data_IF_865972272706
#
_entry.id   IF_865972272706
#
_cell.length_a   1.000
_cell.length_b   1.000
_cell.length_c   1.000
_cell.angle_alpha   90.00
_cell.angle_beta   90.00
_cell.angle_gamma   90.00
#
_symmetry.space_group_name_H-M   'P 1'
#
loop_
_entity.id
_entity.type
_entity.pdbx_description
1 polymer ?
#
# COMPACT_ATOMS: atom_id res chain seq x y z
N UNK A 1 2.35 8.57 5.65
CA UNK A 1 2.54 8.20 4.52
C UNK A 1 1.11 8.63 3.61
N UNK A 2 1.53 10.28 3.21
CA UNK A 2 -0.23 10.55 2.01
C UNK A 2 -0.46 9.52 1.17
N UNK A 3 -1.88 9.54 0.84
CA UNK A 3 -2.55 9.17 -0.28
C UNK A 3 -3.13 10.02 -0.96
N UNK A 4 -3.20 9.65 -2.03
CA UNK A 4 -3.88 10.86 -3.09
C UNK A 4 -5.15 10.13 -4.04
N UNK A 5 -5.68 11.03 -4.23
CA UNK A 5 -6.89 10.39 -5.43
C UNK A 5 -6.35 10.42 -7.02
N UNK A 6 -6.64 9.09 -7.36
CA UNK A 6 -6.39 8.54 -8.98
C UNK A 6 -7.69 7.95 -9.32
N UNK A 7 -7.70 9.06 -10.79
CA UNK A 7 -8.46 8.17 -11.65
C UNK A 7 -7.71 8.51 -13.06
N UNK A 8 -8.33 7.06 -14.09
CA UNK A 8 -7.62 7.05 -14.93
C UNK A 8 -8.91 6.16 -16.04
N UNK A 9 -8.72 7.47 -16.92
CA UNK A 9 -9.13 7.20 -18.20
C UNK A 9 -8.82 7.42 -19.27
N UNK A 10 -9.17 7.24 -20.35
CA UNK A 10 -8.90 7.68 -22.16
C UNK A 10 -7.46 7.44 -21.69
N UNK A 11 -6.41 6.61 -21.65
CA UNK A 11 -5.30 6.81 -21.00
C UNK A 11 -4.59 7.82 -20.82
N UNK A 12 -4.65 8.24 -19.51
CA UNK A 12 -4.28 9.61 -18.90
C UNK A 12 -4.65 9.11 -17.65
N UNK A 13 -3.22 9.40 -16.77
CA UNK A 13 -3.44 9.31 -15.48
C UNK A 13 -3.85 10.42 -14.94
N UNK A 14 -4.69 10.95 -13.74
CA UNK A 14 -4.96 12.09 -13.08
C UNK A 14 -4.83 11.72 -11.69
N UNK A 15 -3.46 12.36 -10.63
CA UNK A 15 -3.65 12.56 -9.20
C UNK A 15 -4.26 13.95 -9.07
N UNK A 16 -4.85 13.77 -7.87
CA UNK A 16 -5.69 15.16 -6.90
C UNK A 16 -4.49 15.11 -6.17
N UNK A 17 -3.96 15.96 -5.89
CA UNK A 17 -2.94 16.48 -5.19
C UNK A 17 -3.54 17.65 -3.80
N UNK A 18 -4.99 17.54 -4.32
CA UNK A 18 -5.84 19.00 -3.44
C UNK A 18 -6.36 17.70 -2.22
N UNK A 19 -6.71 17.07 -3.03
CA UNK A 19 -7.50 15.92 -1.81
C UNK A 19 -6.52 14.69 -1.09
N UNK A 20 -5.87 15.53 -0.12
CA UNK A 20 -4.97 14.62 0.75
C UNK A 20 -5.87 13.49 2.05
N UNK A 21 -5.62 11.77 1.77
CA UNK A 21 -5.77 11.13 2.60
C UNK A 21 -4.80 10.50 3.84
N UNK A 22 -4.98 10.59 4.97
CA UNK A 22 -3.75 9.90 5.58
C UNK A 22 -3.77 8.34 5.43
N UNK A 23 -2.39 8.17 5.59
CA UNK A 23 -2.02 6.48 5.21
C UNK A 23 -2.76 6.17 6.72
N UNK A 24 -2.66 4.49 6.76
CA UNK A 24 -2.84 3.51 7.89
C UNK A 24 -1.59 4.41 8.66
N UNK A 25 -1.96 3.56 10.19
CA UNK A 25 -0.75 3.65 11.07
C UNK A 25 0.36 2.50 10.61
N UNK A 26 1.71 3.52 11.48
CA UNK A 26 2.81 2.33 11.24
C UNK A 26 2.62 1.13 11.85
N UNK A 27 3.15 -0.05 10.91
CA UNK A 27 3.22 -1.21 11.43
C UNK A 27 1.72 -2.11 10.97
N UNK A 28 0.68 -1.12 10.27
CA UNK A 28 0.19 -1.65 9.31
C UNK A 28 0.13 -2.46 7.94
N UNK A 29 -0.17 -3.97 8.28
CA UNK A 29 0.11 -4.85 6.83
C UNK A 29 -0.63 -4.10 5.92
N UNK A 30 -0.32 -3.59 4.11
CA UNK A 30 -1.08 -2.99 3.88
C UNK A 30 -0.92 -3.40 2.15
N UNK A 31 0.39 -4.63 2.43
CA UNK A 31 0.32 -5.18 0.71
C UNK A 31 -0.54 -6.86 0.77
N UNK A 32 -0.24 -7.47 2.27
CA UNK A 32 -1.29 -8.52 2.56
C UNK A 32 -0.73 -9.51 2.36
N UNK A 33 0.57 -9.04 1.97
CA UNK A 33 1.83 -10.45 2.10
C UNK A 33 2.24 -10.69 3.46
N UNK A 34 2.79 -12.09 3.66
CA UNK A 34 3.32 -13.05 4.42
C UNK A 34 4.93 -12.26 4.59
N UNK A 35 5.23 -12.74 5.58
CA UNK A 35 6.53 -12.34 5.63
C UNK A 35 7.50 -13.11 4.47
N UNK A 36 8.36 -12.32 3.60
CA UNK A 36 8.49 -12.94 2.45
C UNK A 36 10.37 -12.95 3.11
N UNK A 37 10.92 -14.02 3.14
CA UNK A 37 12.17 -13.63 3.33
C UNK A 37 12.65 -15.74 3.90
N UNK A 38 13.97 -15.85 3.95
CA UNK A 38 14.82 -16.78 4.71
C UNK A 38 14.77 -17.22 6.48
N UNK A 39 13.80 -15.98 7.18
CA UNK A 39 13.43 -16.31 8.20
C UNK A 39 12.15 -16.11 8.31
N UNK A 40 11.33 -16.18 7.54
CA UNK A 40 9.79 -16.41 7.36
C UNK A 40 9.21 -17.49 7.34
N UNK A 41 9.52 -18.53 7.43
CA UNK A 41 8.96 -20.07 7.47
C UNK A 41 8.29 -20.35 8.96
N UNK A 42 7.19 -20.05 9.21
CA UNK A 42 6.44 -20.39 9.67
C UNK A 42 6.24 -22.07 9.31
N UNK A 43 6.93 -23.05 9.76
CA UNK A 43 7.04 -24.49 9.86
C UNK A 43 8.18 -25.24 10.33
N UNK A 44 8.06 -25.58 11.41
CA UNK A 44 8.89 -26.79 12.05
C UNK A 44 9.92 -26.01 13.44
N UNK A 45 9.19 -25.68 14.34
CA UNK A 45 9.51 -27.41 15.61
C UNK A 45 8.18 -27.32 16.44
#
# INVERSE_FOLDING_TARGET
MDRFGVSVANDILVIDTGAVFGGPPIGTNTTGQEAEGPHCVGGGH
#
